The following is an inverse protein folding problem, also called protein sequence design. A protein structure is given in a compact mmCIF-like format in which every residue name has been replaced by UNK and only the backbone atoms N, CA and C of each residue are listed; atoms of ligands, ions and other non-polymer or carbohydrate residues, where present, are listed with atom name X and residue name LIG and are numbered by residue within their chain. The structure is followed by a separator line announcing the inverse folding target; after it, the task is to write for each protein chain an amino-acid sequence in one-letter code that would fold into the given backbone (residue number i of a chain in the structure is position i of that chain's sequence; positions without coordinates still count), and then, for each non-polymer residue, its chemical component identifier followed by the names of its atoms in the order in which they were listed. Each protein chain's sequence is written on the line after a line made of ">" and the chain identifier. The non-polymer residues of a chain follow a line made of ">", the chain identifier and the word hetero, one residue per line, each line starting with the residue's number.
data_IF_597419739640
#
_entry.id   IF_597419739640
#
_cell.length_a   1.000
_cell.length_b   1.000
_cell.length_c   1.000
_cell.angle_alpha   90.00
_cell.angle_beta   90.00
_cell.angle_gamma   90.00
#
_symmetry.space_group_name_H-M   'P 1'
#
loop_
_entity.id
_entity.type
_entity.pdbx_description
1 polymer ?
#
# COMPACT_ATOMS: atom_id res chain seq x y z
N UNK A 1 -18.73 -0.07 15.72
CA UNK A 1 -17.92 -0.38 15.20
C UNK A 1 -17.60 -0.15 13.22
N UNK A 2 -16.68 1.25 13.47
CA UNK A 2 -16.31 1.11 11.97
C UNK A 2 -16.03 0.26 10.97
N UNK A 3 -17.17 0.35 9.84
CA UNK A 3 -16.72 -0.53 8.46
C UNK A 3 -15.49 -0.61 7.93
N UNK A 4 -14.05 -1.57 8.07
CA UNK A 4 -13.13 -1.38 7.44
C UNK A 4 -13.13 -1.08 5.65
N UNK A 5 -12.60 -0.22 5.08
CA UNK A 5 -13.26 0.01 3.79
C UNK A 5 -11.75 -0.71 2.88
N UNK A 6 -12.34 -1.47 1.91
CA UNK A 6 -11.33 -2.15 1.29
C UNK A 6 -11.06 -1.33 -0.19
N UNK A 7 -9.67 -1.60 -0.62
CA UNK A 7 -9.51 -0.62 -2.27
C UNK A 7 -8.98 -1.89 -2.85
N UNK A 8 -9.32 -1.94 -3.55
CA UNK A 8 -8.68 -2.58 -4.97
C UNK A 8 -8.21 -2.17 -6.37
N UNK A 9 -6.91 -2.43 -7.13
CA UNK A 9 -7.07 -1.66 -8.25
C UNK A 9 -6.92 -1.68 -9.39
N UNK A 10 -7.49 -0.32 -10.22
CA UNK A 10 -8.18 -0.52 -11.53
C UNK A 10 -7.67 0.18 -12.88
N UNK A 11 -7.94 -0.86 -13.64
CA UNK A 11 -7.16 -0.47 -15.18
C UNK A 11 -6.99 0.66 -15.14
N UNK A 12 -5.98 2.02 -15.83
CA UNK A 12 -6.09 2.97 -15.77
C UNK A 12 -7.16 3.91 -16.74
N UNK A 13 -8.08 4.75 -15.75
CA UNK A 13 -9.01 5.46 -15.85
C UNK A 13 -8.58 7.43 -16.11
N UNK A 14 -9.27 8.05 -16.17
CA UNK A 14 -8.51 9.23 -17.10
C UNK A 14 -7.81 9.97 -15.77
N UNK A 15 -7.05 10.68 -16.32
CA UNK A 15 -5.85 11.53 -14.78
C UNK A 15 -7.06 12.66 -14.50
N UNK A 16 -6.79 12.94 -13.42
CA UNK A 16 -7.44 14.11 -12.64
C UNK A 16 -6.93 15.49 -13.73
N UNK A 17 -8.01 15.93 -13.93
CA UNK A 17 -7.79 17.32 -14.61
C UNK A 17 -6.77 18.48 -13.91
N UNK A 18 -5.97 18.82 -14.34
CA UNK A 18 -5.24 20.05 -14.12
C UNK A 18 -6.21 21.19 -13.22
N UNK A 19 -7.07 21.19 -13.49
CA UNK A 19 -8.04 21.90 -12.72
C UNK A 19 -8.23 21.70 -11.45
N UNK A 20 -8.66 20.28 -11.33
CA UNK A 20 -8.99 19.50 -9.89
C UNK A 20 -7.97 19.56 -8.78
N UNK A 21 -6.19 19.56 -9.19
CA UNK A 21 -5.37 19.78 -8.79
C UNK A 21 -4.84 21.63 -8.90
N UNK A 22 -5.68 22.35 -9.24
CA UNK A 22 -5.68 23.91 -8.82
C UNK A 22 -6.39 24.28 -7.79
N UNK A 23 -7.53 23.64 -7.89
CA UNK A 23 -8.79 23.79 -6.80
C UNK A 23 -8.87 23.36 -5.63
N UNK A 24 -7.72 21.97 -5.47
CA UNK A 24 -7.34 21.96 -4.07
C UNK A 24 -6.06 22.44 -3.79
N UNK A 25 -5.18 22.91 -4.38
CA UNK A 25 -3.79 23.67 -4.29
C UNK A 25 -4.62 24.81 -3.68
N UNK A 26 -5.40 25.62 -3.97
CA UNK A 26 -6.50 27.01 -3.79
C UNK A 26 -6.98 27.06 -2.06
N UNK A 27 -7.63 25.89 -1.98
CA UNK A 27 -8.76 25.34 -0.74
C UNK A 27 -7.32 25.06 0.37
N UNK A 28 -6.21 24.44 -0.08
CA UNK A 28 -5.23 24.09 1.23
C UNK A 28 -4.48 24.96 1.33
N UNK A 29 -4.04 25.94 0.53
CA UNK A 29 -3.49 27.43 0.75
C UNK A 29 -4.41 28.23 1.46
N UNK A 30 -5.20 28.38 1.22
CA UNK A 30 -6.60 28.88 2.17
C UNK A 30 -6.27 28.38 3.75
N UNK A 31 -6.53 26.99 3.59
CA UNK A 31 -6.86 26.35 5.29
C UNK A 31 -5.31 26.50 5.95
N UNK A 32 -4.01 26.98 5.27
CA UNK A 32 -2.58 26.62 5.54
C UNK A 32 -2.23 28.36 6.09
N UNK A 33 -2.99 29.25 5.79
CA UNK A 33 -3.03 30.52 6.34
C UNK A 33 -3.69 30.96 8.06
N UNK A 34 -4.70 29.69 8.32
CA UNK A 34 -4.66 29.78 9.50
C UNK A 34 -3.60 29.30 10.67
N UNK A 35 -3.17 29.94 11.50
CA UNK A 35 -1.93 29.80 12.11
C UNK A 35 -2.78 28.59 13.42
N UNK A 36 -4.02 28.37 13.37
CA UNK A 36 -4.57 27.46 14.43
C UNK A 36 -4.60 26.36 14.34
N UNK A 37 -4.83 25.86 12.70
CA UNK A 37 -5.08 25.20 12.10
C UNK A 37 -3.18 23.99 12.09
N UNK A 38 -2.11 24.56 12.14
CA UNK A 38 -0.46 23.75 12.55
C UNK A 38 -0.16 23.52 13.43
N UNK A 39 -0.68 24.15 14.67
CA UNK A 39 -0.38 24.12 16.17
C UNK A 39 -1.05 22.67 16.70
N UNK A 40 -1.81 22.24 16.02
CA UNK A 40 -2.57 20.75 16.58
C UNK A 40 -2.17 19.48 16.43
N UNK A 41 -1.23 19.42 15.54
CA UNK A 41 -0.79 17.84 15.21
C UNK A 41 0.56 17.39 15.25
N UNK A 42 1.70 18.58 15.43
CA UNK A 42 3.30 18.45 15.46
C UNK A 42 2.77 18.36 16.96
N UNK A 43 3.25 17.13 17.17
CA UNK A 43 4.24 17.26 18.90
C UNK A 43 5.44 17.87 18.18
N UNK A 44 5.55 18.90 19.53
CA UNK A 44 6.45 20.11 20.05
C UNK A 44 8.12 19.93 20.04
N UNK A 45 8.16 18.37 19.72
CA UNK A 45 9.82 17.58 19.45
C UNK A 45 9.86 17.48 17.89
N UNK A 46 9.45 17.59 17.05
CA UNK A 46 9.50 17.36 15.75
C UNK A 46 9.66 18.77 14.91
N UNK A 47 9.56 19.64 15.26
CA UNK A 47 9.65 21.40 14.89
C UNK A 47 10.93 21.58 14.78
N UNK A 48 11.80 21.42 15.48
CA UNK A 48 12.89 22.27 15.96
C UNK A 48 13.95 22.05 14.95
N UNK A 49 14.10 21.57 13.50
CA UNK A 49 14.93 21.67 12.77
C UNK A 49 14.69 21.80 11.42
N UNK A 50 13.73 22.23 10.82
CA UNK A 50 12.68 22.50 9.89
C UNK A 50 12.19 23.63 9.65
N UNK A 51 13.07 24.29 8.63
CA UNK A 51 13.06 25.41 7.97
C UNK A 51 11.94 25.27 7.29
N UNK A 52 10.41 25.86 7.46
CA UNK A 52 9.26 25.80 6.35
C UNK A 52 9.86 26.13 5.09
N UNK A 53 9.54 25.66 3.71
CA UNK A 53 10.29 25.96 2.25
C UNK A 53 8.83 26.90 2.05
N UNK A 54 9.65 27.52 1.21
CA UNK A 54 8.90 28.98 0.27
C UNK A 54 8.24 28.12 -0.22
N UNK A 55 6.31 28.51 0.30
CA UNK A 55 5.62 27.76 -0.20
C UNK A 55 4.82 29.21 -1.55
N UNK A 56 5.31 30.02 -1.81
CA UNK A 56 5.50 30.81 -3.01
C UNK A 56 5.69 30.29 -4.37
N UNK A 57 6.85 29.08 -4.41
CA UNK A 57 7.68 28.16 -5.38
C UNK A 57 6.60 26.90 -5.73
N UNK A 58 6.66 26.27 -6.49
CA UNK A 58 6.04 25.46 -7.61
C UNK A 58 6.14 24.25 -6.45
N UNK A 59 7.52 23.75 -6.50
CA UNK A 59 8.51 22.77 -5.30
C UNK A 59 7.98 23.33 -3.89
N UNK A 60 7.90 24.19 -3.34
CA UNK A 60 7.09 24.78 -1.50
C UNK A 60 5.70 23.99 -1.56
N UNK A 61 5.07 24.10 -2.77
CA UNK A 61 3.76 23.84 -2.89
C UNK A 61 3.83 22.65 -3.63
N UNK A 62 4.12 21.82 -4.32
CA UNK A 62 4.51 20.55 -4.45
C UNK A 62 4.91 19.79 -2.82
N UNK A 63 5.68 20.49 -2.21
CA UNK A 63 5.75 19.66 -0.88
C UNK A 63 5.14 20.00 0.35
N UNK A 64 4.40 20.91 0.23
CA UNK A 64 3.47 21.65 1.08
C UNK A 64 2.05 20.44 1.02
N UNK A 65 1.89 20.25 -0.02
CA UNK A 65 0.88 18.98 -0.70
C UNK A 65 1.17 17.17 -0.14
N UNK A 66 2.51 17.35 -0.50
CA UNK A 66 3.22 15.97 0.04
C UNK A 66 3.19 15.68 1.26
N UNK A 67 3.82 16.59 2.09
CA UNK A 67 4.01 16.79 3.25
C UNK A 67 2.20 16.81 4.53
N UNK A 68 1.37 17.55 3.72
CA UNK A 68 0.12 17.67 4.63
C UNK A 68 -0.55 16.04 3.90
N UNK A 69 -0.45 15.79 3.15
CA UNK A 69 -1.09 13.87 2.76
C UNK A 69 -0.08 12.98 3.75
N UNK A 70 0.90 13.17 4.16
CA UNK A 70 1.62 12.22 4.75
C UNK A 70 1.55 12.43 6.20
N UNK A 71 0.67 13.59 6.42
CA UNK A 71 0.50 14.02 7.82
C UNK A 71 -1.09 13.31 8.35
N UNK A 72 -1.82 13.66 7.12
CA UNK A 72 -3.47 13.63 7.36
C UNK A 72 -3.62 12.25 6.61
N UNK A 73 -3.34 11.51 5.96
CA UNK A 73 -3.57 10.59 5.30
C UNK A 73 -3.69 9.38 6.62
N UNK A 74 -5.03 8.43 6.09
CA UNK A 74 -5.57 6.96 6.42
C UNK A 74 -4.43 6.41 6.77
N UNK A 75 -4.32 5.85 7.29
CA UNK A 75 -3.50 4.55 7.60
C UNK A 75 -4.02 3.55 6.87
N UNK A 76 -3.13 3.31 5.99
CA UNK A 76 -3.53 1.93 4.61
C UNK A 76 -2.62 0.59 5.00
N UNK A 77 -3.06 0.07 4.83
CA UNK A 77 -2.48 -1.53 4.91
C UNK A 77 -2.80 -2.68 3.72
N UNK A 78 -1.16 -2.93 3.07
CA UNK A 78 -1.37 -3.52 1.77
C UNK A 78 -1.28 -4.83 2.12
N UNK A 79 -2.04 -5.97 1.06
CA UNK A 79 -2.72 -7.17 1.21
C UNK A 79 -1.91 -7.77 -0.23
N UNK A 80 -0.61 -8.27 -0.56
CA UNK A 80 -0.51 -8.63 -1.53
C UNK A 80 -0.99 -10.39 -1.84
N UNK A 81 -1.61 -10.64 -2.34
CA UNK A 81 -2.10 -12.03 -2.63
C UNK A 81 -1.59 -12.87 -3.60
N UNK A 82 -0.16 -13.65 -2.98
CA UNK A 82 0.55 -14.81 -3.31
C UNK A 82 0.34 -16.38 -3.49
N UNK A 83 -0.66 -16.79 -3.61
CA UNK A 83 -0.64 -18.17 -3.42
C UNK A 83 -1.12 -19.02 -4.35
N UNK A 84 -1.00 -18.55 -5.48
CA UNK A 84 -1.24 -18.92 -6.76
C UNK A 84 -0.08 -20.07 -6.95
N UNK A 85 -0.83 -21.09 -7.49
CA UNK A 85 0.68 -22.31 -8.17
C UNK A 85 1.02 -22.00 -9.39
N UNK A 86 -0.01 -21.26 -9.98
CA UNK A 86 1.50 -21.09 -11.30
C UNK A 86 1.73 -21.93 -12.46
N UNK A 87 0.48 -22.91 -12.41
CA UNK A 87 0.66 -24.39 -13.53
C UNK A 87 0.77 -23.65 -14.92
N UNK A 88 0.40 -22.61 -15.32
CA UNK A 88 0.67 -22.00 -16.91
C UNK A 88 1.85 -21.84 -16.94
N UNK A 89 2.95 -21.30 -15.83
CA UNK A 89 4.39 -21.20 -16.12
C UNK A 89 5.20 -22.29 -15.77
N UNK A 90 4.46 -23.53 -15.96
CA UNK A 90 5.82 -24.61 -16.33
C UNK A 90 6.79 -24.61 -17.12
N UNK A 91 7.97 -24.99 -17.21
CA UNK A 91 8.77 -26.00 -15.99
C UNK A 91 9.12 -24.28 -15.00
N UNK A 92 8.73 -23.11 -14.79
CA UNK A 92 9.28 -22.09 -14.01
C UNK A 92 8.45 -22.20 -12.42
N UNK A 93 7.50 -22.73 -12.46
CA UNK A 93 7.04 -23.16 -11.25
C UNK A 93 6.98 -24.51 -10.79
N UNK A 94 7.76 -24.97 -11.49
CA UNK A 94 8.11 -26.57 -10.45
C UNK A 94 8.52 -26.68 -9.21
N UNK A 95 9.43 -26.31 -8.97
CA UNK A 95 9.90 -25.71 -7.34
C UNK A 95 9.47 -24.74 -6.96
N UNK A 96 9.01 -23.33 -7.25
CA UNK A 96 8.30 -22.46 -6.46
C UNK A 96 7.19 -21.62 -7.02
N UNK A 97 6.65 -20.82 -6.37
CA UNK A 97 5.22 -20.16 -6.06
C UNK A 97 5.62 -19.33 -7.61
N UNK A 98 4.44 -19.16 -8.13
CA UNK A 98 4.41 -18.16 -9.10
C UNK A 98 5.03 -17.09 -8.91
N UNK A 99 4.46 -16.16 -7.79
CA UNK A 99 5.30 -14.63 -7.66
C UNK A 99 6.65 -14.58 -7.77
N UNK A 100 7.36 -15.91 -7.01
CA UNK A 100 8.91 -15.95 -6.91
C UNK A 100 9.81 -16.45 -8.42
N UNK A 101 8.93 -16.25 -9.02
CA UNK A 101 9.41 -16.57 -10.49
C UNK A 101 10.49 -15.20 -11.07
N UNK A 102 11.76 -15.63 -11.14
CA UNK A 102 12.50 -14.49 -11.18
C UNK A 102 12.67 -13.66 -12.34
N UNK A 103 12.36 -12.23 -12.59
CA UNK A 103 12.34 -11.10 -13.12
C UNK A 103 13.76 -10.44 -13.85
N UNK A 104 14.39 -10.61 -15.01
CA UNK A 104 15.39 -9.23 -15.12
C UNK A 104 16.87 -10.20 -14.53
N UNK A 105 16.69 -10.94 -14.10
CA UNK A 105 18.25 -11.18 -13.44
C UNK A 105 18.07 -11.44 -11.59
N UNK A 106 17.79 -10.09 -10.69
CA UNK A 106 17.69 -9.84 -9.53
C UNK A 106 16.37 -9.89 -8.89
N UNK A 107 15.06 -9.56 -9.71
CA UNK A 107 13.46 -9.44 -9.08
C UNK A 107 13.17 -10.48 -9.43
N UNK A 108 11.69 -10.50 -8.85
CA UNK A 108 10.75 -11.57 -9.03
C UNK A 108 9.56 -10.93 -9.24
N UNK A 109 8.45 -11.66 -9.54
CA UNK A 109 7.25 -11.40 -9.77
C UNK A 109 6.47 -10.62 -8.87
N UNK A 110 6.69 -10.88 -7.51
CA UNK A 110 6.27 -10.32 -6.28
C UNK A 110 6.39 -8.67 -6.24
N UNK A 111 8.00 -8.05 -6.33
CA UNK A 111 8.47 -7.31 -6.41
C UNK A 111 7.82 -5.87 -6.76
N UNK A 112 7.58 -6.14 -8.12
CA UNK A 112 6.41 -5.17 -8.80
C UNK A 112 5.48 -4.71 -8.09
N UNK A 113 4.58 -5.50 -7.43
CA UNK A 113 3.25 -5.20 -6.36
C UNK A 113 3.98 -4.58 -5.39
N UNK A 114 4.78 -5.27 -4.74
CA UNK A 114 5.54 -4.66 -3.42
C UNK A 114 6.22 -3.58 -3.31
N UNK A 115 6.66 -2.76 -4.64
CA UNK A 115 7.33 -1.93 -5.29
C UNK A 115 6.67 -0.69 -5.42
N UNK A 116 5.26 -1.00 -5.69
CA UNK A 116 4.22 -0.26 -6.27
C UNK A 116 3.37 0.03 -4.86
N UNK A 117 3.09 -0.60 -4.29
CA UNK A 117 2.72 -0.13 -2.87
C UNK A 117 3.32 0.47 -1.34
N UNK A 118 4.82 0.06 -2.12
CA UNK A 118 6.27 1.18 -0.88
C UNK A 118 5.79 2.36 -1.72
N UNK A 119 6.18 2.45 -3.16
CA UNK A 119 6.34 3.97 -3.72
C UNK A 119 5.09 4.69 -3.43
N UNK A 120 3.76 3.94 -2.87
CA UNK A 120 2.56 4.58 -3.21
C UNK A 120 2.29 4.97 -1.37
N UNK A 121 3.66 5.41 -0.58
CA UNK A 121 3.45 5.41 0.53
C UNK A 121 2.74 4.04 1.82
N UNK A 122 2.75 3.30 1.20
CA UNK A 122 1.74 2.05 2.33
C UNK A 122 3.16 1.71 3.06
N UNK A 123 3.47 1.64 4.16
CA UNK A 123 4.54 1.17 4.77
C UNK A 123 4.36 -0.34 5.48
N UNK A 124 3.32 -0.75 6.10
CA UNK A 124 3.20 -1.84 6.08
C UNK A 124 2.35 -2.62 5.07
N UNK A 125 3.06 -3.45 4.92
CA UNK A 125 2.47 -4.74 3.87
C UNK A 125 3.13 -6.07 4.24
N UNK A 126 1.55 -6.89 3.84
CA UNK A 126 2.03 -8.04 4.29
C UNK A 126 1.77 -9.14 2.52
N UNK A 127 2.23 -10.11 2.22
CA UNK A 127 2.42 -10.94 1.42
C UNK A 127 1.75 -12.32 1.79
N UNK A 128 0.70 -12.42 1.67
CA UNK A 128 -0.18 -13.71 1.93
C UNK A 128 0.25 -14.88 0.90
N UNK A 129 1.04 -15.99 1.82
CA UNK A 129 1.66 -17.15 0.98
C UNK A 129 0.69 -18.46 1.43
N UNK A 130 0.99 -19.33 0.19
CA UNK A 130 0.71 -20.49 0.64
C UNK A 130 1.36 -21.64 -0.16
N UNK A 131 1.12 -21.77 -1.65
CA UNK A 131 2.09 -23.04 -1.92
C UNK A 131 3.40 -22.66 -2.50
N UNK A 132 4.23 -23.58 -2.24
CA UNK A 132 5.84 -23.58 -2.47
C UNK A 132 5.91 -22.50 -2.40
N UNK A 133 6.55 -21.72 -1.05
CA UNK A 133 6.15 -20.09 -0.51
C UNK A 133 7.86 -19.80 -0.07
N UNK A 134 8.65 -21.20 0.29
CA UNK A 134 10.03 -21.10 0.98
C UNK A 134 10.92 -20.12 -0.10
N UNK A 135 11.46 -20.15 -1.34
CA UNK A 135 11.89 -19.30 -1.83
C UNK A 135 11.15 -17.61 -2.04
N UNK A 136 9.69 -17.64 -2.02
CA UNK A 136 9.40 -16.36 -2.31
C UNK A 136 9.66 -15.19 -0.75
N UNK A 137 9.34 -16.44 0.46
CA UNK A 137 9.47 -15.91 1.80
C UNK A 137 10.79 -15.42 1.93
N UNK A 138 12.26 -16.34 1.97
CA UNK A 138 13.21 -15.94 2.02
C UNK A 138 13.63 -14.77 0.84
N UNK A 139 12.88 -14.68 -0.51
CA UNK A 139 13.07 -13.52 -1.04
C UNK A 139 12.74 -11.93 -0.45
N UNK A 140 11.44 -11.76 0.25
CA UNK A 140 10.66 -10.64 0.80
C UNK A 140 11.76 -11.00 1.85
N UNK A 141 12.05 -11.84 2.58
CA UNK A 141 12.67 -11.18 4.34
C UNK A 141 14.17 -10.67 3.54
N UNK A 142 14.89 -11.45 2.49
CA UNK A 142 16.18 -10.35 2.37
C UNK A 142 16.10 -9.17 1.80
N UNK A 143 15.05 -8.71 0.61
CA UNK A 143 15.10 -7.80 -0.05
C UNK A 143 14.04 -6.69 0.43
N UNK A 144 13.53 -7.27 1.40
CA UNK A 144 12.17 -6.14 1.44
C UNK A 144 12.30 -5.44 3.10
N UNK A 145 13.12 -5.37 3.40
CA UNK A 145 13.92 -4.80 4.84
C UNK A 145 13.38 -3.18 4.79
N UNK A 146 12.53 -3.16 5.35
CA UNK A 146 12.18 -1.54 5.54
C UNK A 146 12.93 -1.20 7.16
N UNK A 147 12.67 0.16 7.30
CA UNK A 147 12.68 0.78 8.76
C UNK A 147 12.12 0.55 9.92
N UNK A 148 12.42 -0.16 10.52
CA UNK A 148 11.40 -0.51 11.50
C UNK A 148 10.97 0.76 12.70
N UNK A 149 12.37 1.93 12.85
CA UNK A 149 12.13 2.51 13.18
C UNK A 149 10.88 3.93 12.37
N UNK A 150 10.08 3.25 11.40
CA UNK A 150 9.40 4.37 10.46
C UNK A 150 7.92 3.31 10.87
N UNK A 151 7.76 2.35 11.68
CA UNK A 151 7.04 1.26 11.98
C UNK A 151 6.33 0.78 9.94
N UNK A 152 7.96 0.36 9.51
CA UNK A 152 7.32 -0.16 8.11
C UNK A 152 7.64 -1.44 7.63
N UNK A 153 7.04 -1.95 7.23
CA UNK A 153 7.41 -3.80 7.27
C UNK A 153 6.78 -4.16 6.07
N UNK A 154 7.76 -5.40 5.44
CA UNK A 154 7.08 -6.05 4.39
C UNK A 154 7.34 -7.86 5.28
N UNK A 155 6.40 -7.91 5.17
CA UNK A 155 6.34 -9.75 6.01
C UNK A 155 5.26 -10.38 5.13
N UNK A 156 6.20 -11.83 4.77
CA UNK A 156 5.45 -12.94 3.71
C UNK A 156 4.80 -13.93 5.44
N UNK A 157 3.08 -14.26 5.19
CA UNK A 157 2.60 -14.32 6.18
C UNK A 157 1.82 -16.16 5.33
N UNK A 158 2.34 -17.17 5.75
CA UNK A 158 2.03 -18.30 5.41
C UNK A 158 0.64 -18.59 5.59
N UNK A 159 -0.51 -19.68 4.83
CA UNK A 159 -1.50 -19.62 5.79
C UNK A 159 -1.33 -20.26 6.86
N UNK A 160 -2.03 -19.91 7.93
CA UNK A 160 -1.99 -20.51 9.46
C UNK A 160 -2.95 -21.25 10.01
N UNK A 161 -3.55 -22.10 8.84
CA UNK A 161 -4.71 -22.49 9.15
C UNK A 161 -5.44 -22.63 10.47
N UNK A 162 -6.19 -21.32 10.74
CA UNK A 162 -6.34 -20.80 11.86
C UNK A 162 -7.88 -21.68 12.18
N UNK A 163 -8.83 -21.44 10.87
CA UNK A 163 -9.96 -21.60 10.72
C UNK A 163 -10.03 -23.29 10.29
N UNK A 164 -8.86 -24.41 10.66
CA UNK A 164 -9.06 -25.71 10.15
C UNK A 164 -7.81 -26.38 9.25
N UNK A 165 -7.45 -27.14 8.94
CA UNK A 165 -6.68 -27.87 8.14
C UNK A 165 -7.26 -28.05 6.84
N UNK A 166 -6.89 -26.09 6.30
CA UNK A 166 -7.15 -26.06 5.04
C UNK A 166 -6.53 -25.10 4.40
N UNK A 167 -5.79 -25.00 3.21
CA UNK A 167 -5.15 -24.40 2.69
C UNK A 167 -6.40 -22.71 2.10
N UNK A 168 -6.36 -21.95 1.41
CA UNK A 168 -6.76 -20.46 0.98
C UNK A 168 -7.71 -21.07 -0.25
N UNK A 169 -9.36 -21.09 -0.03
CA UNK A 169 -9.91 -21.41 -1.20
C UNK A 169 -10.31 -20.74 -2.62
N UNK A 170 -10.01 -19.14 -2.03
CA UNK A 170 -9.40 -18.23 -3.12
C UNK A 170 -9.20 -17.40 -2.64
N UNK A 171 -9.26 -15.44 -3.14
CA UNK A 171 -8.16 -14.36 -2.46
C UNK A 171 -9.53 -13.67 -1.59
N UNK A 172 -10.66 -14.01 -1.48
CA UNK A 172 -11.22 -13.62 -0.23
C UNK A 172 -11.23 -14.75 0.94
N UNK A 173 -11.18 -15.65 0.99
CA UNK A 173 -11.24 -16.55 2.00
C UNK A 173 -9.59 -16.42 2.41
N UNK A 174 -8.46 -16.03 1.49
CA UNK A 174 -7.11 -15.52 1.92
C UNK A 174 -7.17 -14.32 3.07
N UNK A 175 -7.79 -13.38 2.44
CA UNK A 175 -8.13 -12.33 3.55
C UNK A 175 -9.18 -12.92 4.73
N UNK A 176 -10.35 -13.43 4.57
CA UNK A 176 -10.94 -13.60 5.43
C UNK A 176 -10.00 -14.26 6.46
N UNK A 177 -9.21 -15.21 6.38
CA UNK A 177 -8.22 -16.34 7.42
C UNK A 177 -7.64 -15.33 7.96
N UNK A 178 -7.18 -14.50 7.36
CA UNK A 178 -6.17 -13.23 7.63
C UNK A 178 -6.60 -11.87 7.91
N UNK A 179 -7.74 -11.84 8.63
CA UNK A 179 -8.65 -10.64 9.50
C UNK A 179 -7.93 -10.21 10.66
N UNK A 180 -7.00 -11.23 10.90
CA UNK A 180 -6.49 -11.07 12.59
C UNK A 180 -4.92 -9.94 12.67
N UNK A 181 -4.93 -9.82 11.14
CA UNK A 181 -3.62 -9.09 10.91
C UNK A 181 -4.40 -7.53 10.88
N UNK A 182 -4.97 -7.36 10.38
CA UNK A 182 -5.63 -6.19 10.16
C UNK A 182 -6.49 -6.09 11.36
N UNK A 183 -7.36 -6.77 12.32
CA UNK A 183 -7.17 -6.64 13.39
C UNK A 183 -6.06 -6.06 14.69
N UNK A 184 -4.76 -6.82 14.26
CA UNK A 184 -3.50 -6.04 15.16
C UNK A 184 -3.10 -4.58 14.46
N UNK A 185 -3.01 -4.25 13.14
CA UNK A 185 -2.95 -3.26 12.59
C UNK A 185 -3.56 -2.17 13.19
N UNK A 186 -4.98 -2.09 12.57
CA UNK A 186 -6.08 -1.76 13.08
C UNK A 186 -6.29 -0.07 11.90
N UNK A 187 -5.93 -0.72 10.68
CA UNK A 187 -5.80 0.47 9.84
C UNK A 187 -7.17 1.12 9.36
N UNK A 188 -7.38 2.36 8.34
CA UNK A 188 -8.47 2.99 8.76
C UNK A 188 -8.86 2.14 6.82
N UNK A 189 -8.00 1.81 6.17
CA UNK A 189 -7.71 1.38 4.88
C UNK A 189 -7.04 -0.03 4.37
N UNK A 190 -7.42 -0.46 3.62
CA UNK A 190 -6.89 -2.00 3.37
C UNK A 190 -6.68 -2.13 1.56
N UNK A 191 -5.21 -2.15 1.14
CA UNK A 191 -5.18 -2.60 -0.08
C UNK A 191 -4.98 -3.32 -0.56
N UNK A 192 -5.65 -4.58 -1.25
CA UNK A 192 -5.64 -5.58 -1.99
C UNK A 192 -5.11 -5.96 -3.41
N UNK A 193 -4.09 -6.91 -3.44
CA UNK A 193 -3.18 -6.56 -5.01
C UNK A 193 -2.42 -8.12 -4.63
N UNK A 194 -3.03 -8.52 -5.84
CA UNK A 194 -2.08 -9.98 -6.56
C UNK A 194 -0.63 -9.67 -6.89
N UNK A 195 -0.15 -10.82 -6.41
CA UNK A 195 1.70 -10.73 -6.57
C UNK A 195 2.13 -11.47 -7.54
N UNK A 196 1.14 -11.48 -9.04
CA UNK A 196 1.17 -11.99 -10.54
C UNK A 196 1.28 -11.29 -11.06
N UNK A 197 1.49 -9.98 -11.82
CA UNK A 197 1.60 -9.11 -12.94
C UNK A 197 2.61 -8.26 -12.63
N UNK A 198 3.00 -7.49 -13.75
CA UNK A 198 4.09 -6.99 -13.84
C UNK A 198 3.69 -5.52 -14.45
N UNK A 199 3.42 -4.47 -13.85
CA UNK A 199 3.12 -3.34 -13.68
C UNK A 199 3.19 -1.99 -12.77
N UNK A 200 3.15 -0.89 -13.49
CA UNK A 200 2.88 -0.04 -12.65
C UNK A 200 2.34 0.51 -12.34
N UNK A 201 1.98 1.45 -11.08
CA UNK A 201 0.82 1.39 -10.25
C UNK A 201 0.85 3.16 -9.58
N UNK A 202 0.17 4.12 -9.30
CA UNK A 202 0.33 4.83 -8.10
C UNK A 202 -0.85 4.58 -7.17
N UNK A 203 -0.72 3.99 -6.49
CA UNK A 203 -1.88 3.54 -5.14
C UNK A 203 -2.90 4.80 -4.62
N UNK A 204 -1.78 5.69 -4.93
CA UNK A 204 -2.37 7.09 -3.92
C UNK A 204 -3.24 7.39 -4.15
N UNK A 205 -3.10 7.82 -5.80
CA UNK A 205 -4.80 8.40 -6.49
C UNK A 205 -5.89 7.37 -5.86
N UNK A 206 -6.29 6.00 -6.21
CA UNK A 206 -6.75 5.54 -5.92
C UNK A 206 -7.06 5.46 -4.71
N UNK A 207 -6.91 5.67 -3.41
CA UNK A 207 -6.65 5.82 -2.16
C UNK A 207 -7.81 7.27 -2.41
N UNK A 208 -7.02 8.47 -2.64
CA UNK A 208 -7.87 9.65 -3.12
C UNK A 208 -9.25 9.72 -3.29
N UNK A 209 -8.61 9.14 -4.49
CA UNK A 209 -10.79 8.96 -5.13
C UNK A 209 -11.38 7.79 -4.51
N UNK A 210 -11.12 6.85 -3.84
CA UNK A 210 -11.89 5.76 -2.49
C UNK A 210 -12.27 6.82 -1.56
N UNK A 211 -11.61 8.00 -0.96
CA UNK A 211 -11.86 8.50 0.02
C UNK A 211 -13.04 9.61 -0.67
N UNK A 212 -12.95 10.21 -1.82
CA UNK A 212 -13.88 11.34 -2.18
C UNK A 212 -15.23 10.78 -2.36
N UNK A 213 -14.84 9.78 -3.06
CA UNK A 213 -16.36 8.49 -3.68
C UNK A 213 -16.20 8.56 -2.17
N UNK A 214 -16.65 8.20 -0.98
CA UNK A 214 -17.08 7.45 0.36
C UNK A 214 -17.33 6.31 -0.02
N UNK A 215 -16.90 5.62 -0.66
CA UNK A 215 -17.71 3.81 -1.34
C UNK A 215 -17.13 3.40 0.01
N UNK A 216 -17.58 2.29 0.21
CA UNK A 216 -17.29 1.13 0.77
C UNK A 216 -16.01 0.32 0.31
N UNK A 217 -16.08 -0.11 -0.68
CA UNK A 217 -15.06 -0.80 -1.24
C UNK A 217 -14.74 -0.05 -3.27
N UNK A 218 -13.80 0.45 -3.57
CA UNK A 218 -13.55 0.45 -4.68
C UNK A 218 -12.86 -0.73 -5.27
N UNK A 219 -12.90 -0.82 -6.62
CA UNK A 219 -12.43 -2.21 -7.43
C UNK A 219 -11.99 -1.47 -8.79
N UNK A 220 -10.74 -2.20 -9.25
CA UNK A 220 -9.54 -1.78 -10.40
C UNK A 220 -9.97 -2.62 -11.25
#
# INVERSE_FOLDING_TARGET
>A
RRAKRVVFPAPLGPTMTQRSLESMSQEMSERMRDPSLVTLTASKEATRDMVPPDYSTDRGRKWAIHYAWRVSSPKAFGIVLAGGEGKRLMPLTADRAKPAVPFAGHYRLVDFAISNLINSSLRQVVVLTQYKSHSLDRHVSQMWRLSGMLNAYVASVPAQQRLGKRWFAGSADAIFQSLNLIGDEKPDLVVVVGADHVYRMDFQQMIEAHLASGAGVTVA
#
